data_IF_070036587848
#
_entry.id   IF_070036587848
#
_cell.length_a   1.000
_cell.length_b   1.000
_cell.length_c   1.000
_cell.angle_alpha   90.00
_cell.angle_beta   90.00
_cell.angle_gamma   90.00
#
_symmetry.space_group_name_H-M   'P 1'
#
loop_
_entity.id
_entity.type
_entity.pdbx_description
1 polymer ?
#
# COMPACT_ATOMS: atom_id res chain seq x y z
N UNK A 1 -5.77 -10.27 -13.56
CA UNK A 1 -6.70 -11.10 -12.25
C UNK A 1 -7.58 -10.08 -12.21
N UNK A 2 -9.29 -10.99 -12.17
CA UNK A 2 -10.21 -10.76 -11.56
C UNK A 2 -10.05 -10.41 -10.16
N UNK A 3 -9.60 -9.17 -9.04
CA UNK A 3 -9.79 -8.68 -8.55
C UNK A 3 -11.32 -9.11 -8.06
N UNK A 4 -11.52 -10.35 -6.84
CA UNK A 4 -13.21 -10.57 -6.18
C UNK A 4 -13.27 -10.16 -5.31
N UNK A 5 -14.38 -8.99 -5.31
CA UNK A 5 -14.48 -8.42 -3.99
C UNK A 5 -14.88 -9.45 -3.07
N UNK A 6 -13.97 -8.88 -1.74
CA UNK A 6 -14.49 -9.93 -0.58
C UNK A 6 -15.97 -9.24 -0.03
N UNK A 7 -16.62 -10.45 0.11
CA UNK A 7 -17.93 -10.48 0.39
C UNK A 7 -18.03 -10.62 1.89
N UNK A 8 -19.14 -9.65 2.85
CA UNK A 8 -19.28 -9.35 4.18
C UNK A 8 -19.83 -11.60 4.58
N UNK A 9 -19.91 -12.07 4.09
CA UNK A 9 -20.03 -13.57 4.70
C UNK A 9 -18.75 -14.28 4.92
N UNK A 10 -17.44 -14.10 3.88
CA UNK A 10 -16.37 -14.23 3.80
C UNK A 10 -14.99 -13.71 5.32
N UNK A 11 -15.49 -12.54 5.85
CA UNK A 11 -14.93 -11.58 6.34
C UNK A 11 -14.62 -12.86 7.85
N UNK A 12 -13.60 -12.72 8.66
CA UNK A 12 -13.14 -13.04 9.16
C UNK A 12 -13.35 -12.78 10.77
N UNK A 13 -14.81 -12.49 11.56
CA UNK A 13 -15.28 -11.13 12.38
C UNK A 13 -14.74 -12.04 13.38
N UNK A 14 -14.22 -13.65 13.65
CA UNK A 14 -13.74 -14.59 14.98
C UNK A 14 -12.45 -14.17 14.98
N UNK A 15 -11.26 -13.46 13.86
CA UNK A 15 -10.06 -13.59 13.82
C UNK A 15 -10.29 -12.33 14.36
N UNK A 16 -10.49 -11.24 13.82
CA UNK A 16 -10.58 -9.80 14.12
C UNK A 16 -10.96 -9.61 15.65
N UNK A 17 -12.18 -9.92 16.22
CA UNK A 17 -12.82 -9.47 17.75
C UNK A 17 -11.53 -10.37 18.81
N UNK A 18 -10.88 -11.02 18.25
CA UNK A 18 -9.33 -11.36 19.31
C UNK A 18 -8.48 -10.50 19.24
N UNK A 19 -8.72 -9.68 18.37
CA UNK A 19 -8.35 -7.80 18.66
C UNK A 19 -8.48 -6.94 19.18
N UNK A 20 -9.90 -6.91 19.48
CA UNK A 20 -11.10 -5.86 19.56
C UNK A 20 -11.55 -4.95 18.54
N UNK A 21 -11.55 -5.92 17.41
CA UNK A 21 -12.15 -5.74 15.77
C UNK A 21 -13.35 -5.92 15.74
N UNK A 22 -14.30 -5.23 16.13
CA UNK A 22 -15.67 -6.12 16.21
C UNK A 22 -16.41 -5.64 14.63
N UNK A 23 -17.48 -6.34 14.17
CA UNK A 23 -18.25 -6.17 12.76
C UNK A 23 -18.82 -4.57 12.96
N UNK A 24 -19.33 -4.03 14.12
CA UNK A 24 -19.73 -2.20 14.63
C UNK A 24 -18.64 -1.59 14.09
N UNK A 25 -17.78 -1.53 14.90
CA UNK A 25 -15.86 -1.15 14.45
C UNK A 25 -15.90 -0.80 12.71
N UNK A 26 -15.97 -1.66 12.19
CA UNK A 26 -16.03 -2.05 11.00
C UNK A 26 -17.48 -0.97 9.72
N UNK A 27 -18.18 -1.50 10.72
CA UNK A 27 -19.62 -0.77 10.06
C UNK A 27 -19.38 0.75 10.28
N UNK A 28 -18.59 1.61 10.95
CA UNK A 28 -18.92 2.44 11.47
C UNK A 28 -17.81 3.67 11.04
N UNK A 29 -16.63 2.37 9.87
CA UNK A 29 -15.48 3.12 9.04
C UNK A 29 -16.02 3.87 7.89
N UNK A 30 -15.71 5.20 7.63
CA UNK A 30 -15.60 5.70 6.31
C UNK A 30 -16.09 4.99 5.22
N UNK A 31 -16.88 5.09 4.00
CA UNK A 31 -17.21 4.32 2.86
C UNK A 31 -16.32 3.71 2.17
N UNK A 32 -15.42 5.22 1.79
CA UNK A 32 -13.84 4.79 1.56
C UNK A 32 -13.51 3.63 1.22
N UNK A 33 -13.25 3.56 3.33
CA UNK A 33 -12.45 2.30 3.81
C UNK A 33 -13.17 1.18 3.85
N UNK A 34 -14.15 1.12 4.37
CA UNK A 34 -14.72 -0.07 3.50
C UNK A 34 -15.08 -0.86 2.31
N UNK A 35 -14.70 0.15 1.38
CA UNK A 35 -14.78 -0.06 -0.24
C UNK A 35 -13.16 -0.66 0.11
N UNK A 36 -12.21 0.04 0.28
CA UNK A 36 -10.88 -0.14 0.71
C UNK A 36 -10.57 -1.36 0.75
N UNK A 37 -11.08 -2.03 2.63
CA UNK A 37 -10.92 -3.29 2.64
C UNK A 37 -12.05 -4.41 1.51
N UNK A 38 -12.81 -4.26 1.19
CA UNK A 38 -13.67 -5.45 0.74
C UNK A 38 -12.75 -5.43 -0.74
N UNK A 39 -12.38 -4.51 -1.40
CA UNK A 39 -11.35 -4.75 -2.33
C UNK A 39 -9.98 -5.54 -2.17
N UNK A 40 -9.56 -5.81 -0.58
CA UNK A 40 -8.00 -6.54 -0.46
C UNK A 40 -7.58 -5.25 -0.23
N UNK A 41 -7.48 -3.75 -0.32
CA UNK A 41 -6.34 -3.24 0.44
C UNK A 41 -6.77 -2.47 1.55
N UNK A 42 -5.39 -1.82 2.17
CA UNK A 42 -5.40 -1.97 3.65
C UNK A 42 -6.47 -0.70 4.50
N UNK A 43 -6.87 -1.61 5.70
CA UNK A 43 -7.97 -0.73 5.89
C UNK A 43 -6.89 0.63 6.57
N UNK A 44 -7.67 1.17 7.01
CA UNK A 44 -7.20 2.26 7.86
C UNK A 44 -6.04 2.15 9.26
N UNK A 45 -5.29 2.69 10.25
CA UNK A 45 -4.70 2.41 11.41
C UNK A 45 -5.65 2.42 12.36
N UNK A 46 -6.10 1.27 12.85
CA UNK A 46 -7.17 1.38 14.14
C UNK A 46 -6.49 1.05 15.15
N UNK A 47 -6.77 1.13 16.68
CA UNK A 47 -6.63 0.63 17.76
C UNK A 47 -6.73 -0.66 17.98
N UNK A 48 -5.66 -1.85 18.03
CA UNK A 48 -6.33 -2.98 18.77
C UNK A 48 -5.58 -3.46 20.37
N UNK A 49 -6.50 -4.51 20.54
CA UNK A 49 -6.12 -4.84 21.74
C UNK A 49 -5.01 -6.40 21.84
N UNK A 50 -4.34 -6.95 21.93
CA UNK A 50 -3.55 -7.71 22.10
C UNK A 50 -3.87 -8.35 23.85
N UNK A 51 -4.28 -9.52 24.15
CA UNK A 51 -4.28 -10.28 24.75
C UNK A 51 -3.11 -11.34 24.97
N UNK A 52 -2.38 -10.97 26.01
CA UNK A 52 -1.18 -11.76 27.11
C UNK A 52 -2.13 -12.94 27.63
N UNK A 53 -0.81 -14.22 27.44
CA UNK A 53 -2.06 -15.34 28.32
C UNK A 53 -1.88 -15.12 29.82
N UNK A 54 -1.03 -14.00 30.38
CA UNK A 54 -1.36 -13.69 31.88
C UNK A 54 -2.66 -12.69 32.18
N UNK A 55 -3.76 -12.50 31.27
CA UNK A 55 -4.73 -11.30 31.00
C UNK A 55 -4.04 -10.06 30.86
N UNK A 56 -3.02 -9.58 30.99
CA UNK A 56 -2.38 -8.57 30.55
C UNK A 56 -2.46 -7.90 29.30
N UNK A 57 -3.41 -7.14 29.11
CA UNK A 57 -4.06 -6.16 27.72
C UNK A 57 -2.90 -5.10 27.56
N UNK A 58 -2.45 -5.22 26.34
CA UNK A 58 -1.82 -4.39 25.54
C UNK A 58 -2.25 -3.62 24.06
N UNK A 59 -2.27 -2.37 24.14
CA UNK A 59 -2.72 -1.70 23.20
C UNK A 59 -2.13 -1.30 22.18
N UNK A 60 -2.51 -1.75 20.99
CA UNK A 60 -1.59 -1.28 19.46
C UNK A 60 -2.18 -0.53 18.14
N UNK A 61 -1.67 -0.30 17.44
CA UNK A 61 -2.35 0.34 16.24
C UNK A 61 -2.04 -0.53 15.29
N UNK A 62 -2.62 -0.56 14.17
CA UNK A 62 -2.42 -1.94 12.79
C UNK A 62 -3.26 -1.07 12.22
N UNK A 63 -2.65 -1.93 10.71
CA UNK A 63 -3.59 -1.41 9.39
C UNK A 63 -3.83 -3.18 9.13
N UNK A 64 -4.71 -3.75 8.74
CA UNK A 64 -5.08 -5.03 7.96
C UNK A 64 -5.61 -4.68 6.61
N UNK A 65 -5.43 -6.36 5.93
CA UNK A 65 -5.96 -6.54 5.25
C UNK A 65 -6.59 -7.40 4.67
N UNK A 66 -7.04 -7.70 4.11
CA UNK A 66 -8.08 -9.43 4.16
C UNK A 66 -6.99 -9.80 2.56
N UNK A 67 -6.44 -11.11 2.84
CA UNK A 67 -5.95 -11.97 1.65
C UNK A 67 -6.90 -12.98 1.43
N UNK A 68 -7.68 -13.58 0.02
CA UNK A 68 -7.76 -14.75 -0.55
C UNK A 68 -6.88 -15.63 -0.77
N UNK A 69 -6.91 -16.63 0.25
CA UNK A 69 -6.19 -18.15 -0.16
C UNK A 69 -6.65 -18.84 -1.64
N UNK A 70 -5.92 -19.68 -1.64
CA UNK A 70 -6.01 -20.31 -3.01
C UNK A 70 -7.47 -21.57 -2.68
N UNK A 71 -7.56 -21.82 -1.82
CA UNK A 71 -9.10 -22.83 -0.93
C UNK A 71 -10.36 -21.91 -0.73
N UNK A 72 -10.12 -20.53 -1.49
CA UNK A 72 -10.98 -19.34 -1.22
C UNK A 72 -11.41 -18.66 0.13
N UNK A 73 -10.93 -19.50 0.90
CA UNK A 73 -10.88 -18.90 2.24
C UNK A 73 -10.46 -17.07 2.28
N UNK A 74 -10.88 -16.28 3.32
CA UNK A 74 -10.18 -15.19 3.32
C UNK A 74 -9.31 -15.25 4.77
N UNK A 75 -8.02 -14.93 4.68
CA UNK A 75 -7.50 -14.49 5.85
C UNK A 75 -7.28 -12.87 6.00
N UNK A 76 -6.89 -12.57 7.26
CA UNK A 76 -6.62 -11.15 7.47
C UNK A 76 -4.93 -10.94 8.10
N UNK A 77 -4.01 -10.34 7.59
CA UNK A 77 -2.67 -9.83 7.78
C UNK A 77 -2.92 -8.76 8.28
N UNK A 78 -2.29 -8.47 9.50
CA UNK A 78 -1.89 -7.35 10.30
C UNK A 78 -0.86 -6.73 9.92
N UNK A 79 -0.55 -5.42 10.40
CA UNK A 79 0.39 -4.28 9.89
C UNK A 79 0.66 -3.51 10.91
N UNK A 80 1.18 -4.13 11.38
CA UNK A 80 1.60 -3.20 12.62
C UNK A 80 2.33 -1.70 12.73
N UNK A 81 2.28 -0.51 13.72
CA UNK A 81 2.84 0.20 13.41
C UNK A 81 4.29 0.10 14.35
N UNK A 82 4.87 0.91 13.51
CA UNK A 82 6.66 -0.16 13.70
C UNK A 82 7.13 1.24 14.21
N UNK A 83 7.68 1.56 15.57
CA UNK A 83 8.27 2.47 16.14
C UNK A 83 9.54 3.38 15.48
N UNK A 84 10.03 2.16 14.49
CA UNK A 84 11.46 2.63 13.89
C UNK A 84 11.17 2.00 12.43
N UNK A 85 11.60 2.87 11.15
CA UNK A 85 11.31 1.95 9.89
C UNK A 85 12.69 1.27 9.84
N UNK A 86 12.00 0.03 9.04
CA UNK A 86 13.08 -1.20 9.41
C UNK A 86 14.28 -0.88 7.99
N UNK A 87 14.88 0.27 7.74
CA UNK A 87 15.51 0.30 6.81
C UNK A 87 16.98 0.65 6.47
N UNK A 88 17.93 0.19 7.71
CA UNK A 88 19.48 -0.24 8.14
C UNK A 88 19.92 -0.67 7.05
N UNK A 89 19.20 -1.97 6.01
CA UNK A 89 19.76 -2.76 5.39
C UNK A 89 19.77 -1.81 3.78
N UNK A 90 19.36 -0.97 3.74
CA UNK A 90 19.34 0.04 2.73
C UNK A 90 20.94 1.03 2.59
N UNK A 91 21.72 1.46 0.95
CA UNK A 91 22.31 1.96 1.44
C UNK A 91 21.97 3.47 1.86
N UNK A 92 22.67 4.63 2.60
CA UNK A 92 22.92 5.95 2.51
C UNK A 92 21.43 7.05 1.69
N UNK A 93 22.14 6.78 0.63
CA UNK A 93 21.48 7.09 -0.28
C UNK A 93 19.91 6.86 -0.26
N UNK A 94 19.52 5.64 -0.65
CA UNK A 94 18.42 4.52 -0.77
C UNK A 94 17.47 4.91 0.57
N UNK A 95 17.76 5.43 2.10
CA UNK A 95 17.29 5.38 3.35
C UNK A 95 17.30 6.91 2.77
N UNK A 96 18.00 7.91 2.58
CA UNK A 96 17.16 9.07 2.04
C UNK A 96 16.24 9.58 1.30
N UNK A 97 16.17 8.65 -0.10
CA UNK A 97 14.82 8.54 -0.93
C UNK A 97 13.75 8.05 -0.18
N UNK A 98 13.56 6.67 0.53
CA UNK A 98 12.49 6.75 0.73
C UNK A 98 12.17 7.22 2.48
N UNK A 99 13.01 7.70 3.19
CA UNK A 99 12.83 8.95 3.93
C UNK A 99 12.04 9.90 3.42
N UNK A 100 12.29 10.74 1.96
CA UNK A 100 11.64 11.35 1.42
C UNK A 100 9.78 11.40 0.33
N UNK A 101 9.94 9.71 1.03
CA UNK A 101 8.62 9.43 0.64
C UNK A 101 8.51 8.52 -1.02
N UNK A 102 9.92 8.47 -1.43
CA UNK A 102 9.83 8.03 -2.85
C UNK A 102 9.95 6.30 -2.94
N UNK A 103 9.18 6.15 -4.39
CA UNK A 103 9.60 4.73 -4.48
C UNK A 103 10.95 4.60 -5.14
N UNK A 104 11.67 3.82 -4.48
CA UNK A 104 12.97 3.21 -5.10
C UNK A 104 13.30 2.12 -5.92
N UNK A 105 14.29 1.47 -6.17
CA UNK A 105 14.39 0.09 -7.13
C UNK A 105 15.53 -0.81 -6.16
N UNK A 106 15.33 -1.27 -5.56
CA UNK A 106 16.16 -2.23 -4.45
C UNK A 106 16.00 -3.91 -4.74
N UNK A 107 17.29 -4.79 -4.94
CA UNK A 107 17.17 -5.71 -4.79
C UNK A 107 16.65 -6.83 -3.50
N UNK A 108 15.88 -7.53 -3.53
CA UNK A 108 15.40 -8.14 -2.46
C UNK A 108 15.10 -9.72 -2.68
N UNK A 109 14.72 -10.21 -1.73
CA UNK A 109 15.17 -11.73 -1.51
C UNK A 109 13.83 -12.16 -0.63
N UNK A 110 13.25 -13.56 -1.59
CA UNK A 110 12.04 -14.16 -1.57
C UNK A 110 12.18 -15.08 -0.39
N UNK A 111 10.97 -15.51 0.35
CA UNK A 111 10.63 -16.67 1.42
C UNK A 111 12.08 -17.22 0.55
N UNK A 112 11.93 -18.23 -0.15
CA UNK A 112 12.45 -18.96 -0.77
C UNK A 112 14.01 -18.81 -1.12
N UNK A 113 14.34 -17.52 -1.05
CA UNK A 113 15.92 -17.28 -1.01
C UNK A 113 16.14 -16.69 -2.45
N UNK A 114 15.07 -16.60 -3.68
CA UNK A 114 15.58 -16.26 -4.84
C UNK A 114 15.71 -14.61 -4.72
N UNK A 115 16.38 -13.84 -5.62
CA UNK A 115 17.08 -12.26 -5.30
C UNK A 115 16.18 -12.42 -6.77
N UNK A 116 15.74 -11.24 -6.51
CA UNK A 116 14.78 -10.11 -7.70
C UNK A 116 14.99 -8.76 -6.92
N UNK A 117 13.95 -8.28 -8.12
CA UNK A 117 14.37 -6.43 -7.71
C UNK A 117 12.72 -6.09 -8.20
N UNK A 118 12.41 -5.15 -7.02
CA UNK A 118 11.18 -4.59 -5.98
C UNK A 118 11.34 -3.59 -6.31
N UNK A 119 10.41 -2.26 -6.62
CA UNK A 119 9.66 -1.34 -5.59
C UNK A 119 9.98 -1.32 -4.51
N UNK A 120 10.28 -0.17 -3.88
CA UNK A 120 10.00 -0.99 -2.22
C UNK A 120 9.91 1.13 -1.62
N UNK A 121 8.95 1.39 -0.85
CA UNK A 121 8.47 2.28 -0.16
C UNK A 121 8.03 2.17 1.11
N UNK A 122 7.80 3.46 1.81
CA UNK A 122 7.57 3.24 2.93
C UNK A 122 6.32 3.41 3.35
N UNK A 123 5.60 2.83 3.83
CA UNK A 123 4.35 3.20 4.40
C UNK A 123 4.59 4.28 5.62
N UNK A 124 4.42 5.72 4.82
CA UNK A 124 4.43 6.41 6.30
C UNK A 124 3.26 6.37 7.92
N UNK A 125 2.51 5.85 7.54
CA UNK A 125 1.35 5.47 8.80
C UNK A 125 1.63 4.28 9.54
N UNK A 126 2.56 3.54 8.93
CA UNK A 126 2.63 2.75 9.69
C UNK A 126 4.11 2.19 10.07
N UNK A 127 5.21 2.59 9.76
CA UNK A 127 6.44 2.80 9.17
C UNK A 127 7.23 1.47 8.53
N UNK A 128 6.30 0.90 8.04
CA UNK A 128 6.51 -0.55 7.39
C UNK A 128 7.00 -0.30 5.91
N UNK A 129 8.18 -1.17 5.52
CA UNK A 129 8.42 -1.10 4.24
C UNK A 129 7.74 -1.89 3.44
N UNK A 130 7.10 -1.18 2.63
CA UNK A 130 6.36 -1.95 1.43
C UNK A 130 7.29 -2.25 0.14
N UNK A 131 7.21 -4.04 -0.44
CA UNK A 131 7.93 -4.01 -1.50
C UNK A 131 6.93 -4.61 -2.53
N UNK A 132 7.58 -4.24 -3.91
CA UNK A 132 5.94 -5.02 -4.90
C UNK A 132 7.34 -5.10 -6.10
N UNK A 133 7.25 -6.68 -6.75
CA UNK A 133 8.24 -6.24 -7.63
C UNK A 133 7.81 -5.63 -8.59
N UNK A 134 9.32 -5.48 -9.78
CA UNK A 134 9.19 -4.86 -10.80
C UNK A 134 8.13 -5.40 -11.86
N UNK A 135 8.06 -6.48 -12.07
CA UNK A 135 7.44 -6.78 -13.37
C UNK A 135 6.16 -6.78 -13.30
N UNK A 136 5.59 -6.46 -11.70
CA UNK A 136 4.38 -6.28 -11.49
C UNK A 136 3.62 -4.80 -11.47
N UNK A 137 4.76 -4.10 -10.83
CA UNK A 137 4.34 -2.55 -10.85
C UNK A 137 4.61 -2.15 -12.72
N UNK A 138 5.40 -2.89 -13.78
CA UNK A 138 6.05 -2.40 -15.33
C UNK A 138 4.56 -2.50 -15.82
N UNK A 139 4.37 -4.15 -15.89
CA UNK A 139 2.95 -4.29 -16.32
C UNK A 139 1.44 -3.01 -15.90
N UNK A 140 1.21 -2.75 -15.27
CA UNK A 140 0.67 -1.75 -14.52
C UNK A 140 0.54 -0.11 -15.23
N UNK A 141 1.95 0.01 -15.36
CA UNK A 141 2.49 0.78 -15.62
C UNK A 141 2.10 1.21 -17.06
N UNK A 142 2.21 -0.39 -18.14
CA UNK A 142 1.53 -0.21 -19.66
C UNK A 142 0.14 -0.29 -19.07
N UNK A 143 -0.35 -0.57 -18.42
CA UNK A 143 -1.88 -0.20 -18.92
C UNK A 143 -2.37 1.11 -18.83
N UNK A 144 -1.60 1.91 -17.50
CA UNK A 144 -1.62 3.52 -17.55
C UNK A 144 -0.91 3.94 -18.62
N UNK A 145 0.18 3.41 -19.43
CA UNK A 145 0.57 3.98 -20.86
C UNK A 145 -0.23 4.47 -22.02
N UNK A 146 -1.13 3.13 -22.03
CA UNK A 146 -1.98 3.08 -22.88
C UNK A 146 -3.33 4.01 -22.89
N UNK A 147 -3.48 4.10 -21.51
CA UNK A 147 -5.01 4.89 -20.90
C UNK A 147 -4.57 6.72 -20.86
N UNK A 148 -3.44 6.59 -20.86
CA UNK A 148 -3.32 8.06 -20.60
C UNK A 148 -2.13 9.00 -21.66
N UNK A 149 -1.79 7.89 -22.68
CA UNK A 149 -1.27 7.78 -23.75
C UNK A 149 0.55 8.41 -23.20
N UNK A 150 1.18 7.78 -22.59
CA UNK A 150 2.80 8.23 -22.44
C UNK A 150 3.53 7.48 -23.42
N UNK A 151 4.33 9.01 -23.46
CA UNK A 151 5.53 8.10 -24.62
C UNK A 151 6.34 6.95 -23.84
N UNK A 152 7.04 6.24 -24.51
CA UNK A 152 8.19 5.41 -24.12
C UNK A 152 9.14 6.16 -23.51
N UNK A 153 9.66 7.28 -23.62
CA UNK A 153 10.50 8.22 -22.92
C UNK A 153 10.38 7.96 -21.34
N UNK A 154 8.94 9.24 -21.08
CA UNK A 154 7.81 9.08 -19.99
C UNK A 154 7.80 7.91 -19.30
N UNK A 155 7.69 6.65 -20.06
CA UNK A 155 7.50 5.52 -19.09
C UNK A 155 8.71 4.79 -18.50
N UNK A 156 10.07 5.08 -19.15
CA UNK A 156 10.99 5.01 -18.60
C UNK A 156 11.57 5.95 -17.12
N UNK A 157 11.31 6.59 -17.76
CA UNK A 157 11.22 7.76 -15.82
C UNK A 157 10.40 7.29 -15.52
N UNK A 158 9.33 7.28 -15.46
CA UNK A 158 8.23 6.27 -13.89
C UNK A 158 9.00 4.95 -13.85
N UNK A 159 9.55 4.26 -14.56
CA UNK A 159 10.07 2.92 -14.28
C UNK A 159 11.01 2.86 -13.24
N UNK A 160 12.04 4.06 -13.06
CA UNK A 160 12.55 4.71 -12.37
C UNK A 160 12.39 5.14 -10.73
N UNK A 161 11.04 5.12 -10.70
CA UNK A 161 10.60 5.54 -9.61
C UNK A 161 10.27 7.13 -9.53
N UNK A 162 10.64 7.96 -10.65
CA UNK A 162 10.12 9.01 -10.65
C UNK A 162 9.01 9.44 -10.98
N UNK A 163 8.10 10.34 -10.14
CA UNK A 163 6.62 10.72 -10.32
C UNK A 163 6.55 11.98 -12.00
N UNK A 164 5.98 11.89 -12.59
CA UNK A 164 5.90 12.50 -14.20
C UNK A 164 4.22 13.35 -14.23
N UNK A 165 4.82 14.11 -14.32
CA UNK A 165 3.81 15.44 -14.64
C UNK A 165 3.55 15.81 -15.88
N UNK A 166 2.36 15.43 -16.77
CA UNK A 166 1.67 15.27 -17.36
C UNK A 166 0.31 16.98 -17.67
N UNK A 167 0.57 17.09 -19.19
CA UNK A 167 -0.50 18.28 -19.40
C UNK A 167 -1.50 17.18 -20.28
N UNK A 168 -2.83 16.82 -19.41
CA UNK A 168 -3.93 16.83 -20.15
C UNK A 168 -5.19 17.19 -19.95
N UNK A 169 -5.17 17.52 -21.27
CA UNK A 169 -6.46 18.58 -21.62
C UNK A 169 -6.49 20.12 -21.03
N UNK A 170 -5.36 20.57 -21.18
CA UNK A 170 -5.11 22.13 -20.46
C UNK A 170 -5.07 22.19 -18.93
N UNK A 171 -4.86 20.47 -18.24
CA UNK A 171 -4.83 20.45 -16.40
C UNK A 171 -3.07 19.41 -16.42
N UNK A 172 -2.70 19.93 -15.47
CA UNK A 172 -1.68 19.65 -14.67
C UNK A 172 -2.33 17.84 -14.17
N UNK A 173 -1.64 16.61 -14.49
CA UNK A 173 -1.63 15.94 -14.13
C UNK A 173 -0.82 14.96 -13.86
N UNK A 174 -0.21 14.34 -12.64
CA UNK A 174 0.94 13.81 -12.15
C UNK A 174 0.62 12.46 -12.14
N UNK A 175 1.57 11.87 -12.65
CA UNK A 175 1.43 10.71 -12.62
C UNK A 175 2.88 9.60 -11.35
N UNK A 176 2.30 8.82 -11.00
CA UNK A 176 3.50 8.04 -9.64
C UNK A 176 3.81 6.60 -9.23
N UNK A 177 5.03 5.97 -9.01
CA UNK A 177 4.58 4.98 -8.09
C UNK A 177 4.27 5.11 -6.84
N UNK A 178 2.81 4.64 -6.40
CA UNK A 178 2.69 4.49 -4.67
C UNK A 178 2.38 3.37 -4.54
N UNK A 179 3.04 2.84 -3.55
CA UNK A 179 2.69 1.02 -2.83
C UNK A 179 1.46 0.89 -2.36
N UNK A 180 0.68 2.24 -1.92
CA UNK A 180 -0.19 2.47 -0.83
C UNK A 180 -1.45 2.29 -1.74
N UNK A 181 -1.33 2.22 -3.20
CA UNK A 181 -2.34 2.28 -4.26
C UNK A 181 -2.46 0.89 -4.64
N UNK A 182 -3.99 0.61 -4.90
CA UNK A 182 -4.35 -0.23 -5.50
C UNK A 182 -3.37 -0.97 -6.54
N UNK A 183 -3.13 -0.22 -7.94
CA UNK A 183 -2.24 -0.73 -8.69
C UNK A 183 -0.60 -0.39 -8.51
N UNK A 184 -0.29 0.10 -7.56
CA UNK A 184 1.13 0.44 -7.00
C UNK A 184 1.04 1.85 -7.86
N UNK A 185 0.49 2.48 -8.45
CA UNK A 185 0.34 3.99 -9.19
C UNK A 185 -0.60 4.08 -8.78
N UNK A 186 -0.43 5.73 -8.87
CA UNK A 186 -1.42 6.95 -8.49
C UNK A 186 -1.53 8.23 -9.42
N UNK A 187 -2.44 8.22 -9.49
CA UNK A 187 -3.26 9.25 -11.06
C UNK A 187 -3.48 10.68 -9.78
N UNK A 188 -3.43 11.82 -10.00
CA UNK A 188 -3.51 12.56 -9.51
C UNK A 188 -3.66 14.08 -10.17
N UNK A 189 -4.60 15.03 -9.70
CA UNK A 189 -4.17 16.66 -10.07
C UNK A 189 -3.46 17.24 -9.73
N UNK A 190 -2.68 18.41 -10.56
CA UNK A 190 -1.34 18.82 -10.14
C UNK A 190 0.02 18.77 -10.65
N UNK A 191 0.76 19.28 -10.26
CA UNK A 191 2.37 19.19 -10.10
C UNK A 191 2.74 18.43 -8.78
N UNK A 192 3.98 17.58 -9.27
CA UNK A 192 4.65 16.52 -8.37
C UNK A 192 4.74 16.59 -7.11
N UNK A 193 4.53 18.47 -6.45
CA UNK A 193 3.97 18.81 -5.30
C UNK A 193 2.77 18.41 -4.71
N UNK A 194 1.61 18.48 -5.29
CA UNK A 194 0.61 18.31 -4.91
C UNK A 194 0.15 16.76 -4.84
N UNK A 195 0.47 16.02 -6.04
CA UNK A 195 0.44 14.52 -6.15
C UNK A 195 1.19 14.46 -4.39
N UNK A 196 2.70 14.68 -4.48
CA UNK A 196 3.29 14.08 -2.66
C UNK A 196 1.93 14.50 -1.82
N UNK A 197 1.27 15.62 -1.97
CA UNK A 197 1.05 15.96 -0.16
C UNK A 197 -0.51 14.69 -0.74
N UNK A 198 -0.90 14.39 -1.91
CA UNK A 198 -2.40 13.55 -2.20
C UNK A 198 -1.73 12.19 -1.66
N UNK A 199 -0.62 11.62 -1.79
CA UNK A 199 -0.15 10.41 -1.41
C UNK A 199 -0.24 10.44 0.31
N UNK A 200 -0.14 11.28 1.11
CA UNK A 200 -0.57 11.45 2.47
C UNK A 200 -1.81 11.16 3.12
N UNK A 201 -2.03 10.33 3.06
CA UNK A 201 -3.81 10.23 3.13
C UNK A 201 -3.83 11.07 4.95
N UNK A 202 -4.93 11.78 4.29
CA UNK A 202 -5.55 12.89 5.50
C UNK A 202 -6.61 12.28 5.86
N UNK A 203 -6.51 12.06 7.18
CA UNK A 203 -7.34 11.60 8.19
C UNK A 203 -8.17 13.05 8.23
N UNK A 204 -9.64 13.27 8.17
CA UNK A 204 -10.25 13.98 8.76
C UNK A 204 -11.64 12.90 8.90
#
# INVERSE_FOLDING_TARGET
MKQTMINEDMIPYKTLEKYGLTAEMLEDLPNWAREDIAEGRYSPVLPIKLEEEEGVTHKARTRFAFVQMDDGNVEVVFYPVLEKMPIENYTKEQQEELLAGKAIIADTVDKDGHKSKAFVQIDTETNQVMSVPTPVIGRNLQVVKDVVGLSSAELMVMQKGEPLTLLVENEQVTVGIDLNSKTGIRIGNGDSMAWKENCKREWD
#
